data_IF_395791518852
#
_entry.id   IF_395791518852
#
_cell.length_a   1.000
_cell.length_b   1.000
_cell.length_c   1.000
_cell.angle_alpha   90.00
_cell.angle_beta   90.00
_cell.angle_gamma   90.00
#
_symmetry.space_group_name_H-M   'P 1'
#
loop_
_entity.id
_entity.type
_entity.pdbx_description
1 polymer ?
#
# COMPACT_ATOMS: atom_id res chain seq x y z
N UNK A 1 -0.12 -29.52 -10.49
CA UNK A 1 -1.77 -29.51 -11.00
C UNK A 1 -2.03 -28.29 -12.03
N UNK A 2 -2.09 -28.68 -13.33
CA UNK A 2 -2.45 -27.29 -14.21
C UNK A 2 -3.42 -26.89 -14.54
N UNK A 3 -4.46 -26.25 -14.01
CA UNK A 3 -5.44 -25.84 -13.96
C UNK A 3 -5.94 -24.52 -15.18
N UNK A 4 -5.80 -24.71 -16.05
CA UNK A 4 -5.69 -23.46 -17.38
C UNK A 4 -6.78 -22.79 -17.36
N UNK A 5 -7.95 -23.21 -17.20
CA UNK A 5 -9.57 -22.47 -16.35
C UNK A 5 -9.27 -21.49 -15.59
N UNK A 6 -8.67 -21.52 -14.89
CA UNK A 6 -8.26 -20.23 -13.58
C UNK A 6 -7.33 -19.24 -14.56
N UNK A 7 -6.84 -19.31 -15.32
CA UNK A 7 -5.60 -18.34 -15.78
C UNK A 7 -6.47 -17.68 -17.01
N UNK A 8 -7.36 -18.45 -17.73
CA UNK A 8 -8.21 -18.18 -18.82
C UNK A 8 -9.38 -17.27 -18.29
N UNK A 9 -9.73 -17.22 -17.14
CA UNK A 9 -10.48 -16.92 -16.20
C UNK A 9 -10.21 -15.60 -15.57
N UNK A 10 -8.96 -15.49 -15.26
CA UNK A 10 -8.30 -14.18 -14.65
C UNK A 10 -8.16 -13.55 -15.64
N UNK A 11 -7.34 -13.86 -17.19
CA UNK A 11 -6.80 -12.92 -18.26
C UNK A 11 -8.80 -12.67 -19.15
N UNK A 12 -10.20 -13.35 -19.07
CA UNK A 12 -10.55 -12.92 -19.68
C UNK A 12 -11.49 -11.58 -18.74
N UNK A 13 -11.86 -11.79 -17.38
CA UNK A 13 -11.52 -11.08 -16.75
C UNK A 13 -10.88 -9.82 -16.12
N UNK A 14 -9.70 -9.40 -16.70
CA UNK A 14 -8.81 -8.54 -16.41
C UNK A 14 -9.19 -7.96 -18.08
N UNK A 15 -9.10 -8.84 -19.05
CA UNK A 15 -9.09 -7.58 -20.70
C UNK A 15 -10.72 -7.20 -20.47
N UNK A 16 -11.47 -7.27 -19.30
CA UNK A 16 -13.21 -7.32 -19.41
C UNK A 16 -13.11 -5.97 -18.88
N UNK A 17 -12.14 -6.01 -17.82
CA UNK A 17 -12.75 -4.49 -16.81
C UNK A 17 -11.57 -3.63 -17.29
N UNK A 18 -10.28 -3.97 -18.20
CA UNK A 18 -9.60 -2.95 -19.21
C UNK A 18 -10.42 -2.70 -20.15
N UNK A 19 -11.51 -3.24 -20.58
CA UNK A 19 -12.46 -2.49 -22.09
C UNK A 19 -13.43 -1.50 -21.40
N UNK A 20 -14.29 -1.97 -20.72
CA UNK A 20 -14.69 -0.62 -19.78
C UNK A 20 -14.19 0.20 -19.24
N UNK A 21 -12.92 0.55 -18.55
CA UNK A 21 -12.22 1.27 -18.04
C UNK A 21 -11.60 2.17 -19.66
N UNK A 22 -11.19 1.94 -20.93
CA UNK A 22 -10.98 2.53 -22.15
C UNK A 22 -12.14 3.05 -23.21
N UNK A 23 -13.44 2.08 -22.97
CA UNK A 23 -15.06 2.38 -24.03
C UNK A 23 -15.84 2.22 -23.21
N UNK A 24 -16.25 4.11 -23.28
CA UNK A 24 -17.65 4.33 -22.84
C UNK A 24 -19.03 3.70 -23.71
N UNK A 25 -19.34 2.43 -22.85
CA UNK A 25 -20.21 1.59 -23.63
C UNK A 25 -21.35 1.14 -22.06
N UNK A 26 -22.15 1.44 -22.35
CA UNK A 26 -23.11 1.33 -20.84
C UNK A 26 -23.34 -0.83 -20.94
N UNK A 27 -23.59 -1.10 -21.50
CA UNK A 27 -23.06 -2.75 -21.49
C UNK A 27 -22.31 -3.12 -21.10
N UNK A 28 -21.07 -2.81 -21.30
CA UNK A 28 -19.98 -3.03 -20.94
C UNK A 28 -19.49 -3.09 -18.81
N UNK A 29 -20.06 -1.44 -18.93
CA UNK A 29 -20.04 -1.03 -17.09
C UNK A 29 -20.92 -2.00 -16.85
N UNK A 30 -22.42 -2.35 -16.92
CA UNK A 30 -23.25 -3.19 -16.64
C UNK A 30 -22.39 -4.75 -16.15
N UNK A 31 -21.61 -5.27 -16.74
CA UNK A 31 -20.98 -6.81 -16.68
C UNK A 31 -19.70 -6.50 -15.80
N UNK A 32 -19.10 -5.25 -15.70
CA UNK A 32 -17.93 -4.77 -14.71
C UNK A 32 -18.28 -4.64 -13.81
N UNK A 33 -19.55 -4.08 -13.68
CA UNK A 33 -20.07 -3.87 -12.05
C UNK A 33 -20.31 -5.16 -11.41
N UNK A 34 -21.02 -6.13 -11.88
CA UNK A 34 -21.15 -7.64 -11.81
C UNK A 34 -19.61 -8.23 -11.24
N UNK A 35 -18.84 -8.04 -12.43
CA UNK A 35 -17.57 -8.93 -12.06
C UNK A 35 -16.81 -8.04 -10.94
N UNK A 36 -16.86 -6.90 -10.61
CA UNK A 36 -16.54 -6.16 -9.22
C UNK A 36 -17.09 -6.56 -7.96
N UNK A 37 -18.71 -6.13 -8.24
CA UNK A 37 -19.39 -6.96 -6.94
C UNK A 37 -19.31 -8.35 -6.74
N UNK A 38 -19.33 -9.24 -7.06
CA UNK A 38 -18.43 -10.64 -7.06
C UNK A 38 -16.89 -10.99 -6.68
N UNK A 39 -16.35 -9.82 -6.80
CA UNK A 39 -15.04 -9.63 -6.70
C UNK A 39 -14.66 -8.80 -4.99
N UNK A 40 -15.46 -7.84 -4.60
CA UNK A 40 -15.68 -7.47 -3.55
C UNK A 40 -15.87 -8.78 -2.66
N UNK A 41 -17.40 -9.58 -3.00
CA UNK A 41 -17.83 -10.09 -1.95
C UNK A 41 -16.58 -11.45 -1.44
N UNK A 42 -16.13 -12.08 -2.77
CA UNK A 42 -14.77 -12.97 -2.55
C UNK A 42 -13.72 -11.97 -1.61
N UNK A 43 -13.65 -11.01 -2.05
CA UNK A 43 -12.43 -10.43 -1.20
C UNK A 43 -13.07 -9.82 0.18
N UNK A 44 -14.13 -9.83 0.54
CA UNK A 44 -14.62 -10.19 1.87
C UNK A 44 -14.50 -10.81 2.81
N UNK A 45 -15.14 -12.44 2.01
CA UNK A 45 -14.85 -13.31 2.55
C UNK A 45 -13.23 -14.21 2.52
N UNK A 46 -12.35 -13.91 2.34
CA UNK A 46 -11.04 -13.58 1.86
C UNK A 46 -10.46 -13.28 2.99
N UNK A 47 -10.93 -11.86 3.63
CA UNK A 47 -10.55 -11.00 4.95
C UNK A 47 -10.92 -11.75 5.86
N UNK A 48 -12.18 -12.26 6.03
CA UNK A 48 -12.75 -13.54 6.73
C UNK A 48 -11.70 -14.35 7.06
N UNK A 49 -11.70 -14.87 6.37
CA UNK A 49 -10.77 -16.30 6.39
C UNK A 49 -9.21 -15.67 6.66
N UNK A 50 -8.99 -14.43 6.11
CA UNK A 50 -7.18 -13.76 7.05
C UNK A 50 -6.80 -14.01 8.16
N UNK A 51 -7.96 -12.70 8.76
CA UNK A 51 -8.70 -12.84 10.20
C UNK A 51 -8.77 -14.27 10.68
N UNK A 52 -9.06 -15.46 10.68
CA UNK A 52 -9.63 -16.24 11.13
C UNK A 52 -8.37 -17.11 10.80
N UNK A 53 -7.48 -17.29 10.06
CA UNK A 53 -6.13 -17.79 9.68
C UNK A 53 -5.26 -17.41 11.16
N UNK A 54 -5.11 -16.35 11.09
CA UNK A 54 -4.43 -15.60 12.09
C UNK A 54 -4.93 -15.72 13.56
N UNK A 55 -5.41 -15.88 13.91
CA UNK A 55 -6.30 -15.90 15.08
C UNK A 55 -6.33 -17.56 15.32
N UNK A 56 -6.17 -18.60 14.11
CA UNK A 56 -6.01 -19.81 14.98
C UNK A 56 -4.65 -20.03 14.59
N UNK A 57 -3.75 -19.65 13.87
CA UNK A 57 -2.33 -19.83 13.53
C UNK A 57 -1.80 -19.20 15.24
N UNK A 58 -1.71 -17.68 15.71
CA UNK A 58 -1.10 -17.22 16.79
C UNK A 58 -1.88 -17.98 17.78
N UNK A 59 -2.99 -18.17 17.80
CA UNK A 59 -3.46 -18.84 18.84
C UNK A 59 -3.15 -20.18 19.26
N UNK A 60 -2.75 -21.39 18.08
CA UNK A 60 -1.95 -22.66 18.33
C UNK A 60 -0.71 -22.32 18.88
N UNK A 61 -0.44 -21.21 18.56
CA UNK A 61 1.38 -21.20 18.68
C UNK A 61 1.11 -20.87 20.05
N UNK A 62 0.68 -20.22 20.56
CA UNK A 62 0.15 -19.75 22.44
C UNK A 62 -0.16 -20.75 22.88
N UNK A 63 -1.16 -21.67 22.35
CA UNK A 63 -1.32 -23.13 22.99
C UNK A 63 -0.42 -23.79 23.30
N UNK A 64 0.72 -24.20 21.93
CA UNK A 64 1.99 -24.83 21.67
C UNK A 64 3.36 -24.45 22.84
N UNK A 65 2.69 -23.16 23.25
CA UNK A 65 3.86 -22.65 23.55
C UNK A 65 5.08 -22.70 22.31
N UNK A 66 4.95 -21.93 21.22
CA UNK A 66 6.02 -21.92 20.38
C UNK A 66 5.88 -20.33 19.77
N UNK A 67 7.37 -19.89 19.66
CA UNK A 67 7.05 -18.04 19.14
C UNK A 67 7.32 -17.72 20.18
N UNK A 68 7.16 -16.22 20.07
CA UNK A 68 6.97 -15.51 20.69
C UNK A 68 5.27 -14.99 21.29
N UNK A 69 5.58 -15.37 22.33
CA UNK A 69 3.85 -15.56 23.04
C UNK A 69 3.40 -14.06 23.59
N UNK A 70 4.02 -13.33 23.66
CA UNK A 70 3.73 -11.53 23.96
C UNK A 70 3.31 -10.93 22.74
N UNK A 71 3.91 -11.78 21.48
CA UNK A 71 3.40 -10.74 20.01
C UNK A 71 2.29 -11.41 19.89
N UNK A 72 2.00 -12.65 20.19
CA UNK A 72 1.02 -13.33 19.89
C UNK A 72 -0.30 -12.81 20.62
N UNK A 73 -0.49 -12.86 21.98
CA UNK A 73 -1.52 -11.83 22.73
C UNK A 73 -1.71 -10.94 22.19
N UNK A 74 -0.39 -9.78 21.74
CA UNK A 74 -0.89 -8.47 21.40
C UNK A 74 -1.75 -8.23 20.09
N UNK A 75 -1.42 -9.21 19.59
CA UNK A 75 -2.12 -9.32 18.00
C UNK A 75 -3.58 -10.09 17.97
N UNK A 76 -3.83 -10.97 19.03
CA UNK A 76 -5.17 -11.58 19.43
C UNK A 76 -5.81 -10.55 20.21
N UNK A 77 -5.32 -10.12 21.60
CA UNK A 77 -6.03 -8.99 21.39
C UNK A 77 -6.11 -7.50 21.37
N UNK A 78 -5.75 -7.20 20.28
CA UNK A 78 -5.71 -5.91 19.92
C UNK A 78 -6.78 -6.19 18.84
N UNK A 79 -6.75 -7.29 17.86
CA UNK A 79 -7.75 -7.80 17.23
C UNK A 79 -9.60 -8.40 17.74
N UNK A 80 -9.72 -8.66 18.73
CA UNK A 80 -10.35 -8.60 19.86
C UNK A 80 -11.26 -7.28 19.77
N UNK A 81 -9.87 -6.21 21.14
CA UNK A 81 -10.52 -5.02 20.86
C UNK A 81 -10.95 -4.51 19.78
N UNK A 82 -10.46 -4.02 18.88
CA UNK A 82 -10.95 -3.66 17.60
C UNK A 82 -12.62 -4.18 17.01
N UNK A 83 -12.67 -5.59 17.49
CA UNK A 83 -13.39 -6.09 16.61
C UNK A 83 -15.24 -5.52 18.28
N UNK A 84 -14.74 -6.12 18.98
CA UNK A 84 -15.64 -5.19 20.56
C UNK A 84 -16.01 -3.94 20.06
N UNK A 85 -14.89 -3.04 19.86
CA UNK A 85 -14.86 -1.86 19.44
C UNK A 85 -16.01 -1.44 18.10
N UNK A 86 -16.00 -2.06 17.07
CA UNK A 86 -16.54 -2.08 15.77
C UNK A 86 -18.12 -2.89 16.06
N UNK A 87 -18.15 -3.76 16.86
CA UNK A 87 -19.57 -4.49 16.57
C UNK A 87 -20.16 -4.41 18.11
N UNK A 88 -19.81 -2.91 18.76
CA UNK A 88 -20.62 -2.98 19.78
C UNK A 88 -22.37 -2.48 19.78
N UNK A 89 -23.30 -2.55 20.33
CA UNK A 89 -24.43 -2.14 19.95
C UNK A 89 -24.75 -0.69 19.62
N UNK A 90 -25.18 -0.13 18.44
CA UNK A 90 -24.74 0.90 18.35
C UNK A 90 -23.55 1.52 17.16
N UNK A 91 -22.77 0.50 17.05
CA UNK A 91 -21.27 1.12 16.45
C UNK A 91 -21.78 0.64 14.84
N UNK A 92 -21.17 1.83 14.44
CA UNK A 92 -20.78 1.55 12.67
C UNK A 92 -19.99 0.61 12.49
N UNK A 93 -19.74 -0.31 12.65
CA UNK A 93 -18.72 -1.47 12.17
C UNK A 93 -16.86 -0.29 12.07
N UNK A 94 -16.37 -0.69 10.56
CA UNK A 94 -15.49 0.38 10.59
C UNK A 94 -15.61 1.45 9.78
N UNK A 95 -16.47 2.12 10.00
CA UNK A 95 -16.81 3.90 10.52
C UNK A 95 -17.20 4.42 11.77
N UNK A 96 -16.97 3.07 13.02
CA UNK A 96 -16.77 3.86 14.26
C UNK A 96 -15.95 4.82 15.08
N UNK A 97 -16.13 6.38 15.22
CA UNK A 97 -15.00 6.60 16.01
C UNK A 97 -13.85 5.75 16.59
N UNK A 98 -14.19 5.04 17.36
CA UNK A 98 -13.27 4.39 18.41
C UNK A 98 -12.45 3.58 17.52
N UNK A 99 -13.36 2.92 16.62
CA UNK A 99 -12.53 1.93 15.59
C UNK A 99 -11.12 2.86 15.09
N UNK A 100 -12.12 3.83 14.46
CA UNK A 100 -11.02 5.01 13.83
C UNK A 100 -10.05 5.27 14.48
N UNK A 101 -9.83 5.80 16.12
CA UNK A 101 -9.03 6.02 16.83
C UNK A 101 -7.73 4.90 17.49
N UNK A 102 -8.17 3.75 17.30
CA UNK A 102 -7.41 3.24 17.27
C UNK A 102 -6.80 2.66 16.71
N UNK A 103 -7.10 2.63 15.65
CA UNK A 103 -6.54 2.37 13.87
C UNK A 103 -4.83 3.66 14.04
N UNK A 104 -5.56 4.80 14.21
CA UNK A 104 -5.01 6.09 13.88
C UNK A 104 -3.63 6.02 15.33
N UNK A 105 -4.48 5.40 16.43
CA UNK A 105 -3.20 5.34 17.76
C UNK A 105 -2.24 4.11 17.14
N UNK A 106 -2.33 2.96 16.94
CA UNK A 106 -1.41 2.01 15.96
C UNK A 106 -1.09 2.29 14.80
N UNK A 107 -1.01 3.09 14.25
CA UNK A 107 -0.54 3.39 12.44
C UNK A 107 0.62 4.84 12.62
N UNK A 108 -0.18 5.55 13.32
CA UNK A 108 0.93 7.12 13.30
C UNK A 108 2.04 7.03 14.19
N UNK A 109 1.78 5.97 15.23
CA UNK A 109 3.29 6.23 15.92
C UNK A 109 4.71 5.38 14.52
N UNK A 110 3.86 3.66 14.16
CA UNK A 110 4.64 2.99 13.14
C UNK A 110 4.96 3.67 12.12
N UNK A 111 4.32 5.01 11.70
CA UNK A 111 4.81 5.66 10.39
C UNK A 111 5.62 7.02 10.78
N UNK A 112 5.49 7.17 11.90
CA UNK A 112 6.21 7.99 12.84
C UNK A 112 7.92 7.99 12.90
N UNK A 113 7.74 6.39 12.88
CA UNK A 113 9.17 5.16 13.12
C UNK A 113 9.76 5.01 12.11
N UNK A 114 8.88 4.42 11.28
CA UNK A 114 9.23 4.42 9.68
C UNK A 114 9.75 5.54 9.03
N UNK A 115 9.31 6.93 9.16
CA UNK A 115 9.66 7.64 8.56
C UNK A 115 11.03 8.55 9.34
N UNK A 116 11.08 8.13 10.59
CA UNK A 116 11.81 8.68 11.14
C UNK A 116 13.60 7.92 11.04
N UNK A 117 13.07 6.47 10.73
CA UNK A 117 14.35 5.38 9.88
C UNK A 117 14.50 6.06 8.43
N UNK A 118 13.79 6.08 7.62
CA UNK A 118 13.95 6.66 6.52
C UNK A 118 14.88 8.08 6.51
N UNK A 119 14.66 8.84 7.45
CA UNK A 119 15.14 10.34 7.50
C UNK A 119 16.80 10.19 7.66
N UNK A 120 16.89 9.08 9.20
CA UNK A 120 18.50 9.01 9.95
C UNK A 120 19.38 8.39 8.79
N UNK A 121 18.75 7.46 7.65
CA UNK A 121 19.54 6.23 6.56
C UNK A 121 19.13 7.27 5.46
N UNK A 122 18.97 8.33 4.89
CA UNK A 122 18.73 8.89 3.74
C UNK A 122 19.88 10.14 4.20
N UNK A 123 20.27 10.61 5.23
CA UNK A 123 21.08 11.39 5.77
C UNK A 123 22.38 10.86 5.93
N UNK A 124 22.43 10.01 6.73
CA UNK A 124 23.47 8.89 6.30
C UNK A 124 24.02 8.93 5.20
N UNK A 125 23.22 8.44 3.99
CA UNK A 125 23.65 8.03 2.59
C UNK A 125 24.16 9.46 1.88
N UNK A 126 23.53 10.74 2.29
CA UNK A 126 23.71 11.83 1.97
C UNK A 126 24.79 12.66 2.45
N UNK A 127 25.17 12.40 3.35
CA UNK A 127 26.63 12.21 4.04
C UNK A 127 27.98 11.87 3.64
N UNK A 128 27.01 10.42 3.10
CA UNK A 128 28.53 9.74 2.04
C UNK A 128 28.48 10.05 0.60
N UNK A 129 27.58 10.49 0.13
CA UNK A 129 27.43 10.77 -1.29
C UNK A 129 28.04 12.37 -1.35
N UNK A 130 28.06 13.10 -0.30
CA UNK A 130 28.87 14.16 -0.25
C UNK A 130 30.18 14.04 -0.15
N UNK A 131 30.45 12.91 1.00
CA UNK A 131 32.08 12.59 0.97
C UNK A 131 32.81 12.04 0.09
N UNK A 132 32.09 11.65 -0.79
CA UNK A 132 32.54 11.30 -2.05
C UNK A 132 33.37 11.89 -2.91
N UNK A 133 33.04 13.42 -2.52
CA UNK A 133 33.40 14.62 -3.18
C UNK A 133 33.47 14.83 -4.99
N UNK A 134 31.90 14.20 -5.43
CA UNK A 134 31.55 14.31 -6.96
C UNK A 134 30.46 15.70 -6.77
N UNK A 135 31.09 15.90 -7.92
CA UNK A 135 30.61 17.73 -8.42
C UNK A 135 28.58 17.33 -8.11
N UNK A 136 28.40 16.04 -9.24
CA UNK A 136 27.11 15.57 -8.67
C UNK A 136 26.50 15.31 -8.13
N UNK A 137 27.15 14.98 -6.33
CA UNK A 137 26.72 14.56 -5.59
C UNK A 137 26.08 15.82 -4.85
N UNK A 138 26.84 16.77 -4.79
CA UNK A 138 26.79 18.70 -4.21
C UNK A 138 25.41 18.68 -4.92
N UNK A 139 25.01 18.93 -6.03
CA UNK A 139 24.13 19.37 -6.67
C UNK A 139 23.02 18.63 -6.42
N UNK A 140 23.20 17.48 -6.30
CA UNK A 140 21.81 16.27 -5.63
C UNK A 140 21.12 16.37 -4.54
N UNK A 141 22.56 16.93 -3.53
CA UNK A 141 21.95 17.59 -2.00
C UNK A 141 21.60 18.94 -1.78
N UNK A 142 22.20 19.33 -2.64
CA UNK A 142 21.37 21.22 -2.91
C UNK A 142 20.19 21.23 -3.43
N UNK A 143 19.73 20.56 -4.57
CA UNK A 143 18.28 20.02 -4.81
C UNK A 143 17.17 19.44 -3.81
N UNK A 144 17.86 18.48 -3.15
CA UNK A 144 17.49 18.28 -1.99
C UNK A 144 16.96 19.06 -1.13
N UNK A 145 17.56 20.05 -0.58
CA UNK A 145 17.68 20.80 0.62
C UNK A 145 16.62 21.70 0.05
N UNK A 146 16.18 22.56 -1.54
CA UNK A 146 15.80 23.16 -1.53
C UNK A 146 14.30 22.42 -1.79
N UNK A 147 14.05 21.42 -1.98
CA UNK A 147 12.73 21.25 -2.10
C UNK A 147 12.29 20.51 -0.91
N UNK A 148 13.30 20.29 0.48
CA UNK A 148 12.73 20.56 1.62
C UNK A 148 12.40 21.64 2.14
N UNK A 149 12.93 23.01 1.88
CA UNK A 149 12.50 24.32 2.11
C UNK A 149 11.27 24.63 1.35
N UNK A 150 10.79 24.26 0.33
CA UNK A 150 9.68 24.24 -0.77
C UNK A 150 9.12 23.96 0.14
N UNK A 151 8.71 22.59 0.56
CA UNK A 151 7.70 21.76 1.57
C UNK A 151 7.37 22.34 3.27
N UNK A 152 7.98 23.30 3.72
CA UNK A 152 8.00 24.39 4.75
C UNK A 152 6.63 24.58 4.73
N UNK A 153 5.27 24.42 6.08
CA UNK A 153 4.16 25.14 5.72
C UNK A 153 4.66 26.53 6.54
N UNK A 154 4.59 27.35 5.59
CA UNK A 154 4.93 29.14 6.42
C UNK A 154 3.45 29.56 5.87
N UNK A 155 2.96 30.47 6.77
CA UNK A 155 2.25 31.88 6.59
C UNK A 155 2.31 32.81 6.05
N UNK A 156 1.63 33.61 5.17
CA UNK A 156 1.62 34.61 4.76
C UNK A 156 2.18 34.56 3.49
N UNK A 157 2.39 36.14 2.91
CA UNK A 157 3.20 35.97 1.23
C UNK A 157 4.05 35.44 0.94
N UNK A 158 5.20 35.06 1.50
CA UNK A 158 6.58 34.23 1.39
C UNK A 158 5.97 33.06 1.40
N UNK A 159 4.73 32.56 2.27
CA UNK A 159 4.20 31.11 2.03
C UNK A 159 3.36 30.61 1.40
N UNK A 160 2.64 31.35 0.35
CA UNK A 160 1.85 31.29 -0.84
C UNK A 160 2.83 31.25 -2.23
N UNK A 161 3.87 32.04 -1.93
CA UNK A 161 4.92 31.70 -3.14
C UNK A 161 5.77 29.98 -3.10
N UNK A 162 6.09 30.46 -1.69
CA UNK A 162 6.93 28.48 -0.97
C UNK A 162 5.32 27.35 -1.85
N UNK A 163 4.49 27.70 -1.46
CA UNK A 163 3.50 26.16 -1.12
C UNK A 163 3.18 26.20 -3.23
N UNK A 164 3.27 27.48 -3.55
CA UNK A 164 3.05 26.99 -5.26
C UNK A 164 4.07 26.24 -5.90
N UNK A 165 5.62 26.87 -5.52
CA UNK A 165 6.68 26.53 -5.86
C UNK A 165 6.61 24.87 -5.53
N UNK A 166 6.03 24.25 -4.14
CA UNK A 166 6.41 22.98 -3.71
C UNK A 166 5.15 22.62 -4.53
N UNK A 167 4.08 22.73 -4.75
CA UNK A 167 2.90 22.22 -5.97
C UNK A 167 3.63 21.96 -6.75
N UNK A 168 4.12 22.75 -7.74
CA UNK A 168 5.21 22.64 -8.95
C UNK A 168 5.75 21.70 -9.07
N UNK A 169 6.85 21.45 -8.27
CA UNK A 169 7.88 20.66 -7.74
C UNK A 169 6.89 19.53 -7.37
N UNK A 170 6.09 18.90 -7.00
CA UNK A 170 5.46 17.65 -6.31
C UNK A 170 4.64 17.26 -7.74
N UNK A 171 3.68 18.04 -8.49
CA UNK A 171 3.00 17.52 -10.00
C UNK A 171 4.27 17.31 -11.21
N UNK A 172 5.19 18.13 -11.38
CA UNK A 172 6.04 17.72 -12.51
C UNK A 172 7.26 17.48 -11.64
N UNK A 173 8.25 17.10 -11.82
CA UNK A 173 9.41 16.68 -11.77
C UNK A 173 9.15 15.42 -10.34
N UNK A 174 8.76 15.28 -8.99
CA UNK A 174 8.11 14.31 -8.58
C UNK A 174 6.88 13.08 -9.06
N UNK A 175 6.08 13.83 -9.62
CA UNK A 175 4.68 13.23 -10.16
C UNK A 175 5.19 12.64 -11.86
N UNK A 176 6.18 13.03 -12.36
CA UNK A 176 6.42 12.25 -13.18
C UNK A 176 7.71 11.06 -13.14
N UNK A 177 8.38 11.28 -11.55
CA UNK A 177 9.16 9.97 -11.13
C UNK A 177 7.67 9.10 -10.79
N UNK A 178 7.42 9.43 -10.32
CA UNK A 178 6.04 8.58 -9.26
C UNK A 178 5.30 7.63 -10.90
N UNK A 179 5.09 8.46 -11.71
CA UNK A 179 4.18 8.02 -12.74
C UNK A 179 4.90 7.05 -13.56
N UNK A 180 6.27 7.30 -13.89
CA UNK A 180 7.19 6.51 -14.15
C UNK A 180 7.30 5.06 -13.67
N UNK A 181 7.61 5.17 -11.83
CA UNK A 181 7.76 4.11 -11.45
C UNK A 181 6.51 3.23 -11.03
N UNK A 182 5.22 4.01 -10.97
CA UNK A 182 3.86 3.08 -11.14
C UNK A 182 3.73 2.49 -12.55
N UNK A 183 4.34 2.81 -13.30
CA UNK A 183 4.31 1.94 -14.73
C UNK A 183 5.27 1.17 -14.54
N UNK A 184 6.45 1.14 -14.48
CA UNK A 184 7.41 0.25 -13.91
C UNK A 184 7.00 -0.74 -13.35
N UNK A 185 5.86 -0.80 -12.18
CA UNK A 185 5.34 -1.65 -10.98
C UNK A 185 4.47 -2.83 -11.92
N UNK A 186 3.59 -1.76 -12.63
CA UNK A 186 2.05 -2.16 -13.18
C UNK A 186 3.15 -3.12 -14.58
N UNK A 187 3.92 -2.81 -15.11
CA UNK A 187 4.48 -3.67 -16.25
C UNK A 187 5.15 -4.83 -15.58
N UNK A 188 5.91 -4.86 -14.70
CA UNK A 188 6.76 -5.93 -13.73
C UNK A 188 5.34 -6.94 -13.07
N UNK A 189 4.52 -6.28 -12.42
CA UNK A 189 3.08 -7.47 -12.20
C UNK A 189 2.37 -7.69 -13.66
N UNK A 190 2.39 -7.25 -14.42
CA UNK A 190 1.86 -8.12 -15.70
C UNK A 190 2.89 -9.33 -16.55
N UNK A 191 4.34 -8.79 -16.21
CA UNK A 191 4.76 -9.61 -16.49
C UNK A 191 4.77 -11.17 -15.23
N UNK A 192 4.57 -10.93 -14.22
CA UNK A 192 4.60 -11.81 -13.10
C UNK A 192 3.10 -12.76 -13.48
N UNK A 193 2.06 -11.79 -13.89
CA UNK A 193 0.94 -12.55 -14.22
C UNK A 193 0.65 -13.14 -15.24
N UNK A 194 1.36 -12.75 -16.92
CA UNK A 194 1.60 -13.65 -17.51
C UNK A 194 2.57 -14.73 -17.01
N UNK A 195 3.84 -14.54 -16.65
CA UNK A 195 4.51 -16.18 -15.86
C UNK A 195 3.44 -16.97 -15.33
N UNK A 196 2.45 -16.63 -14.50
CA UNK A 196 1.84 -17.43 -14.12
C UNK A 196 0.18 -17.92 -14.80
N UNK A 197 -0.11 -17.20 -15.50
CA UNK A 197 -1.03 -17.61 -16.37
C UNK A 197 -0.04 -18.97 -17.60
N UNK A 198 1.00 -18.92 -18.07
CA UNK A 198 0.97 -19.81 -18.83
C UNK A 198 2.36 -20.95 -18.26
N UNK A 199 2.45 -20.45 -16.90
CA UNK A 199 2.94 -22.16 -16.25
C UNK A 199 4.31 -21.76 -16.55
N UNK A 200 4.55 -20.43 -17.01
CA UNK A 200 6.45 -20.54 -17.11
C UNK A 200 7.47 -20.47 -15.80
N UNK A 201 6.93 -20.83 -14.96
CA UNK A 201 7.79 -20.75 -13.57
C UNK A 201 7.96 -21.55 -12.33
N UNK A 202 6.49 -22.36 -12.69
CA UNK A 202 6.36 -23.51 -11.23
C UNK A 202 7.63 -25.16 -11.42
N UNK A 203 8.39 -24.53 -12.41
CA UNK A 203 8.86 -25.96 -12.53
C UNK A 203 10.32 -26.23 -11.44
N UNK A 204 11.00 -25.01 -11.10
CA UNK A 204 12.32 -24.56 -10.65
C UNK A 204 12.20 -24.12 -9.04
N UNK A 205 11.04 -24.39 -7.97
CA UNK A 205 11.30 -24.20 -6.82
C UNK A 205 10.45 -25.43 -5.95
#
# INVERSE_FOLDING_TARGET
>A
MRHPGLAALVLVVGLLLLADALVVNSSLAELADLVVRAAILVAAGAALAGVASLALRRGGDLWRRRGDPVGAVLVIGGMAAVLVAGLRPGGEGAADPAVGWMVAALIVPIGASLFGLLFVSTLAASRRSVAARRPEAYVLVGVAMVTLVLLLPLGGTVGAWLADAASWTLLVPIGAVLRGLLIGIALVAAVVAARTVLGIGGADE
#
